data_IF_955135077497
#
_entry.id   IF_955135077497
#
_cell.length_a   1.000
_cell.length_b   1.000
_cell.length_c   1.000
_cell.angle_alpha   90.00
_cell.angle_beta   90.00
_cell.angle_gamma   90.00
#
_symmetry.space_group_name_H-M   'P 1'
#
loop_
_entity.id
_entity.type
_entity.pdbx_description
1 polymer ?
#
# COMPACT_ATOMS: atom_id res chain seq x y z
N UNK A 1 -9.05 1.59 -52.80
CA UNK A 1 -9.31 2.28 -51.05
C UNK A 1 -9.91 1.94 -49.82
N UNK A 2 -9.25 1.45 -49.52
CA UNK A 2 -9.59 -0.09 -48.54
C UNK A 2 -9.76 1.27 -46.76
N UNK A 3 -10.78 1.28 -46.92
CA UNK A 3 -10.92 2.14 -44.90
C UNK A 3 -10.48 0.78 -44.24
N UNK A 4 -9.15 0.73 -43.49
CA UNK A 4 -8.89 0.10 -42.14
C UNK A 4 -9.80 0.63 -41.11
N UNK A 5 -11.08 -0.08 -40.71
CA UNK A 5 -12.07 0.26 -39.61
C UNK A 5 -10.81 -0.06 -38.21
N UNK A 6 -10.61 0.73 -37.57
CA UNK A 6 -9.76 0.95 -36.32
C UNK A 6 -10.80 0.33 -35.11
N UNK A 7 -10.35 -1.13 -34.78
CA UNK A 7 -11.61 -1.47 -33.57
C UNK A 7 -10.90 -0.88 -32.36
N UNK A 8 -11.90 -0.19 -31.91
CA UNK A 8 -11.47 0.39 -30.77
C UNK A 8 -11.42 -0.47 -29.85
N UNK A 9 -10.10 -0.71 -29.50
CA UNK A 9 -10.34 -1.47 -28.04
C UNK A 9 -11.05 -0.95 -26.76
N UNK A 10 -12.35 -0.76 -26.75
CA UNK A 10 -13.03 -0.22 -24.80
C UNK A 10 -12.35 -0.84 -24.19
N UNK A 11 -11.82 -0.51 -23.34
CA UNK A 11 -11.34 -0.49 -21.62
C UNK A 11 -11.98 -1.44 -20.94
N UNK A 12 -11.68 -2.33 -20.32
CA UNK A 12 -12.60 -3.44 -19.34
C UNK A 12 -13.15 -2.27 -18.68
N UNK A 13 -14.33 -2.05 -18.39
CA UNK A 13 -15.55 -1.20 -17.62
C UNK A 13 -15.32 -2.22 -16.07
N UNK A 14 -14.36 -1.34 -15.05
CA UNK A 14 -14.22 -1.24 -14.02
C UNK A 14 -15.24 -1.82 -13.22
N UNK A 15 -14.97 -2.93 -12.08
CA UNK A 15 -15.80 -2.92 -11.59
C UNK A 15 -15.54 -2.09 -10.26
N UNK A 16 -17.08 -1.89 -9.54
CA UNK A 16 -17.09 -0.76 -8.55
C UNK A 16 -16.11 -0.87 -7.35
N UNK A 17 -16.25 -2.16 -7.09
CA UNK A 17 -15.40 -2.81 -5.72
C UNK A 17 -13.45 -2.42 -6.37
N UNK A 18 -13.12 -2.55 -7.89
CA UNK A 18 -11.84 -2.45 -8.09
C UNK A 18 -11.72 -1.12 -7.85
N UNK A 19 -12.58 -0.42 -7.79
CA UNK A 19 -12.47 1.26 -8.46
C UNK A 19 -12.39 1.85 -6.90
N UNK A 20 -12.96 1.03 -6.12
CA UNK A 20 -12.52 1.87 -4.92
C UNK A 20 -11.79 1.13 -3.55
N UNK A 21 -11.31 -0.20 -3.80
CA UNK A 21 -9.67 -0.91 -3.91
C UNK A 21 -8.78 -0.35 -4.28
N UNK A 22 -9.19 0.33 -5.58
CA UNK A 22 -7.14 0.88 -6.26
C UNK A 22 -7.03 2.19 -5.28
N UNK A 23 -8.38 2.84 -4.74
CA UNK A 23 -8.54 4.33 -3.86
C UNK A 23 -7.75 3.38 -1.98
N UNK A 24 -8.34 2.47 -1.88
CA UNK A 24 -7.22 2.10 -0.49
C UNK A 24 -6.06 1.59 -0.71
N UNK A 25 -5.54 0.93 -2.16
CA UNK A 25 -4.17 0.30 -2.23
C UNK A 25 -3.89 2.06 -2.35
N UNK A 26 -4.27 2.66 -2.83
CA UNK A 26 -3.07 4.15 -3.08
C UNK A 26 -3.23 4.89 -1.55
N UNK A 27 -4.41 4.83 -0.78
CA UNK A 27 -4.29 5.36 1.15
C UNK A 27 -2.88 4.48 1.35
N UNK A 28 -2.84 2.70 1.36
CA UNK A 28 -1.82 1.92 1.91
C UNK A 28 -0.41 2.64 1.69
N UNK A 29 -0.57 2.73 0.43
CA UNK A 29 0.60 3.17 0.03
C UNK A 29 1.87 4.49 0.63
N UNK A 30 0.63 5.40 1.16
CA UNK A 30 1.14 6.47 2.41
C UNK A 30 1.83 5.92 3.56
N UNK A 31 1.55 4.69 3.83
CA UNK A 31 2.04 4.07 5.03
C UNK A 31 3.76 2.82 4.90
N UNK A 32 3.91 3.18 3.49
CA UNK A 32 5.22 3.16 3.21
C UNK A 32 6.59 3.48 4.01
N UNK A 33 7.51 2.32 4.06
CA UNK A 33 8.68 2.95 4.92
C UNK A 33 8.59 3.84 6.42
N UNK A 34 6.79 3.71 7.31
CA UNK A 34 7.05 4.45 8.13
C UNK A 34 6.11 3.48 9.16
N UNK A 35 5.44 2.21 8.93
CA UNK A 35 4.41 1.24 9.08
C UNK A 35 5.69 0.70 10.20
N UNK A 36 6.36 0.28 9.96
CA UNK A 36 7.25 -1.30 10.42
C UNK A 36 6.95 -1.49 11.46
N UNK A 37 6.49 -2.63 11.74
CA UNK A 37 6.41 -4.00 11.73
C UNK A 37 5.19 -4.45 11.04
N UNK A 38 4.28 -3.41 11.31
CA UNK A 38 2.71 -3.11 10.56
C UNK A 38 2.83 -3.32 9.40
N UNK A 39 1.46 -4.03 8.40
CA UNK A 39 1.24 -3.45 6.95
C UNK A 39 0.99 -2.21 6.76
N UNK A 40 1.25 -1.87 5.78
CA UNK A 40 0.90 -0.52 5.07
C UNK A 40 -0.45 -0.48 4.79
N UNK A 41 -1.53 -0.77 5.19
CA UNK A 41 -3.08 -0.88 4.89
C UNK A 41 -3.84 0.08 4.89
N UNK A 42 -4.55 0.29 3.22
CA UNK A 42 -5.69 1.09 3.16
C UNK A 42 -7.18 0.42 3.10
N UNK A 43 -7.69 1.84 3.81
CA UNK A 43 -9.18 1.27 3.90
C UNK A 43 -10.06 3.01 3.30
N UNK A 44 -11.00 2.32 2.82
CA UNK A 44 -12.01 3.27 2.00
C UNK A 44 -13.45 2.76 2.36
N UNK A 45 -14.27 3.52 3.37
CA UNK A 45 -15.71 3.40 3.50
C UNK A 45 -16.51 3.75 2.83
N UNK A 46 -17.41 3.34 1.87
CA UNK A 46 -18.42 3.70 0.75
C UNK A 46 -19.57 3.77 1.42
N UNK A 47 -20.79 4.31 1.00
CA UNK A 47 -21.75 4.38 1.26
C UNK A 47 -22.74 4.37 -0.20
N UNK A 48 -23.86 3.93 -0.15
CA UNK A 48 -24.46 3.89 -1.55
C UNK A 48 -24.03 2.74 -2.41
N UNK A 49 -24.40 3.03 -3.83
CA UNK A 49 -24.03 1.99 -5.07
C UNK A 49 -24.13 2.61 -6.54
N UNK A 50 -23.18 2.13 -7.45
CA UNK A 50 -23.59 3.07 -8.54
C UNK A 50 -23.32 4.23 -8.15
N UNK A 51 -24.03 5.03 -9.46
CA UNK A 51 -23.51 6.66 -8.99
C UNK A 51 -23.79 7.40 -7.58
N UNK A 52 -24.31 6.69 -6.93
CA UNK A 52 -24.68 7.59 -5.47
C UNK A 52 -23.78 7.25 -4.95
N UNK A 53 -22.54 5.72 -5.48
CA UNK A 53 -21.83 5.72 -4.60
C UNK A 53 -20.51 7.11 -3.98
N UNK A 54 -20.68 7.20 -2.35
CA UNK A 54 -19.73 7.94 -1.96
C UNK A 54 -18.55 7.25 -0.70
N UNK A 55 -17.70 8.13 -1.04
CA UNK A 55 -16.44 8.13 0.15
C UNK A 55 -16.57 8.70 0.91
N UNK A 56 -17.32 7.95 2.41
CA UNK A 56 -17.52 8.44 3.46
C UNK A 56 -16.56 8.77 4.68
N UNK A 57 -15.59 7.84 4.15
CA UNK A 57 -14.36 7.38 4.89
C UNK A 57 -13.23 7.02 4.59
N UNK A 58 -11.86 7.91 4.69
CA UNK A 58 -10.65 7.07 4.09
C UNK A 58 -9.54 7.19 5.64
N UNK A 59 -9.13 5.61 5.17
CA UNK A 59 -8.14 5.54 6.46
C UNK A 59 -6.44 4.52 5.63
N UNK A 60 -5.32 5.07 6.58
CA UNK A 60 -4.22 4.42 6.44
C UNK A 60 -3.76 3.91 7.33
N UNK A 61 -2.80 2.67 7.50
CA UNK A 61 -2.01 2.64 8.76
C UNK A 61 -1.20 4.28 9.16
N UNK A 62 -1.60 4.26 10.17
CA UNK A 62 -0.34 5.39 10.85
C UNK A 62 0.88 5.27 10.78
N UNK A 63 1.84 5.81 10.78
CA UNK A 63 3.51 6.07 11.35
C UNK A 63 3.81 5.51 12.97
N UNK A 64 4.40 4.54 12.62
CA UNK A 64 4.45 3.35 13.80
C UNK A 64 3.72 2.33 14.18
N UNK A 65 2.52 2.01 12.62
CA UNK A 65 1.98 0.90 12.31
C UNK A 65 0.44 1.20 13.42
N UNK A 66 -0.19 1.94 14.16
CA UNK A 66 -1.28 2.79 14.54
C UNK A 66 -1.60 3.79 14.29
N UNK A 67 -2.70 4.26 14.96
CA UNK A 67 -3.93 3.05 14.77
C UNK A 67 -4.17 2.71 13.26
N UNK A 68 -4.56 1.48 12.87
CA UNK A 68 -4.87 0.81 11.74
C UNK A 68 -5.64 1.95 10.60
N UNK A 69 -5.68 1.44 9.80
CA UNK A 69 -6.25 2.18 8.34
C UNK A 69 -7.83 1.91 8.75
N UNK A 70 -8.89 0.80 8.86
CA UNK A 70 -10.22 0.68 9.04
C UNK A 70 -10.48 1.38 10.17
N UNK A 71 -9.96 1.81 11.56
CA UNK A 71 -9.92 2.64 12.31
C UNK A 71 -9.89 3.84 11.79
N UNK A 72 -9.11 4.49 11.66
CA UNK A 72 -9.03 5.66 11.19
C UNK A 72 -10.05 6.16 10.18
N UNK A 73 -10.35 5.29 9.08
CA UNK A 73 -11.20 5.32 8.17
C UNK A 73 -12.64 5.26 8.66
N UNK A 74 -13.06 4.43 9.45
CA UNK A 74 -14.63 4.85 10.33
C UNK A 74 -14.66 5.94 11.52
N UNK A 75 -13.50 6.16 11.94
CA UNK A 75 -13.46 7.58 12.80
C UNK A 75 -13.99 8.56 12.19
N UNK A 76 -13.38 9.30 10.88
CA UNK A 76 -13.95 9.73 9.56
C UNK A 76 -15.03 9.52 9.07
N UNK A 77 -15.54 8.16 8.56
CA UNK A 77 -17.12 8.12 8.07
C UNK A 77 -18.28 8.36 9.19
N UNK A 78 -17.83 8.03 10.45
CA UNK A 78 -18.65 8.48 12.00
C UNK A 78 -20.42 7.47 12.02
N UNK A 79 -20.99 8.20 11.86
CA UNK A 79 -22.14 7.47 11.66
C UNK A 79 -22.94 7.11 10.02
N UNK A 80 -22.11 7.70 9.07
CA UNK A 80 -22.43 7.04 7.48
C UNK A 80 -21.86 6.12 7.48
N UNK A 81 -20.65 5.51 8.46
CA UNK A 81 -20.23 4.10 8.38
C UNK A 81 -21.53 3.16 8.34
N UNK A 82 -22.68 3.06 9.07
CA UNK A 82 -23.86 2.51 9.37
C UNK A 82 -24.51 2.16 7.89
N UNK A 83 -24.69 0.43 7.71
CA UNK A 83 -24.78 0.51 6.05
C UNK A 83 -23.96 0.75 5.19
N UNK A 84 -23.06 1.03 5.32
CA UNK A 84 -21.68 0.84 4.16
C UNK A 84 -20.68 -0.17 3.76
N UNK A 85 -20.38 0.35 2.58
CA UNK A 85 -19.23 -0.68 2.47
C UNK A 85 -17.44 -0.88 2.56
N UNK A 86 -17.29 -1.54 3.40
CA UNK A 86 -15.86 -1.18 3.69
C UNK A 86 -14.41 -1.52 2.92
N UNK A 87 -14.02 -1.04 1.93
CA UNK A 87 -12.85 -1.47 1.43
C UNK A 87 -11.50 -1.63 1.72
N UNK A 88 -10.75 -2.84 2.06
CA UNK A 88 -9.42 -3.04 2.98
C UNK A 88 -8.80 -3.83 2.13
N UNK A 89 -7.23 -3.47 1.56
CA UNK A 89 -6.22 -3.69 1.49
C UNK A 89 -5.63 -5.14 2.10
N UNK A 90 -5.79 -5.38 3.06
CA UNK A 90 -6.02 -6.79 3.81
C UNK A 90 -6.90 -6.90 4.70
N UNK A 91 -7.44 -8.27 4.81
CA UNK A 91 -7.54 -9.03 5.93
C UNK A 91 -7.49 -7.89 7.08
N UNK A 92 -8.83 -7.42 7.68
CA UNK A 92 -9.01 -6.89 8.99
C UNK A 92 -8.62 -7.74 9.93
N UNK A 93 -7.49 -7.40 11.16
CA UNK A 93 -6.95 -8.15 12.31
C UNK A 93 -8.32 -8.53 12.91
N UNK A 94 -8.38 -9.76 13.52
CA UNK A 94 -8.91 -10.62 14.35
C UNK A 94 -8.99 -10.46 15.96
N UNK A 95 -7.38 -10.42 16.17
CA UNK A 95 -6.78 -10.55 17.54
C UNK A 95 -6.42 -9.12 18.44
N UNK A 96 -6.67 -9.57 19.51
CA UNK A 96 -6.17 -8.45 20.69
C UNK A 96 -4.37 -8.08 20.30
N UNK A 97 -4.07 -6.70 20.29
CA UNK A 97 -2.84 -6.42 20.09
C UNK A 97 -2.75 -5.27 21.33
N UNK A 98 -2.29 -4.57 20.71
CA UNK A 98 -1.79 -2.90 21.29
C UNK A 98 -3.03 -2.06 21.64
N UNK A 99 -4.19 -2.85 20.57
CA UNK A 99 -5.69 -2.24 20.13
C UNK A 99 -6.66 -3.35 20.31
N UNK A 100 -7.97 -2.86 20.37
CA UNK A 100 -8.94 -3.74 19.98
C UNK A 100 -9.26 -4.26 18.54
N UNK A 101 -9.38 -5.36 18.03
CA UNK A 101 -8.96 -6.62 16.58
C UNK A 101 -9.92 -4.84 16.05
N UNK A 102 -9.51 -4.76 14.69
CA UNK A 102 -10.30 -4.48 13.17
C UNK A 102 -11.87 -4.47 13.24
N UNK A 103 -11.95 -5.95 13.13
CA UNK A 103 -13.11 -6.34 13.18
C UNK A 103 -13.92 -6.47 13.94
N UNK A 104 -13.86 -6.12 15.00
CA UNK A 104 -15.20 -5.31 16.60
C UNK A 104 -15.36 -3.85 15.86
N UNK A 105 -14.16 -3.14 15.88
CA UNK A 105 -14.65 -1.32 15.23
C UNK A 105 -15.55 -2.14 14.53
N UNK A 106 -15.37 -2.72 13.00
CA UNK A 106 -16.41 -3.04 11.74
C UNK A 106 -17.29 -3.57 12.26
N UNK A 107 -17.45 -4.36 13.24
CA UNK A 107 -19.11 -4.76 13.69
C UNK A 107 -19.41 -3.66 14.36
N UNK A 108 -18.97 -3.10 15.20
CA UNK A 108 -19.69 -1.61 15.95
C UNK A 108 -19.80 -0.58 15.60
N UNK A 109 -19.02 -0.44 14.23
CA UNK A 109 -19.81 0.44 13.13
C UNK A 109 -20.73 0.38 12.39
N UNK A 110 -21.20 -1.10 12.88
CA UNK A 110 -22.46 -1.65 11.38
C UNK A 110 -22.48 -1.31 9.90
N UNK A 111 -21.21 -2.00 9.61
CA UNK A 111 -20.74 -1.88 8.31
C UNK A 111 -21.84 -2.89 7.51
N UNK A 112 -22.35 -2.94 6.47
CA UNK A 112 -22.99 -4.05 5.76
C UNK A 112 -22.12 -4.89 4.98
N UNK A 113 -21.18 -4.39 4.55
CA UNK A 113 -20.12 -5.38 3.57
C UNK A 113 -18.42 -5.06 4.15
N UNK A 114 -17.64 -6.02 3.57
CA UNK A 114 -16.41 -5.96 3.60
C UNK A 114 -15.95 -6.43 2.42
N UNK A 115 -14.81 -5.50 1.63
CA UNK A 115 -14.34 -6.32 0.69
C UNK A 115 -12.81 -5.85 0.93
N UNK A 116 -12.05 -7.10 0.72
CA UNK A 116 -10.77 -7.12 0.78
C UNK A 116 -9.97 -7.80 -0.46
N UNK A 117 -8.51 -7.05 -0.40
CA UNK A 117 -7.89 -7.60 -1.37
C UNK A 117 -7.55 -8.83 -1.24
N UNK A 118 -6.33 -9.55 0.16
CA UNK A 118 -5.84 -10.94 -0.13
C UNK A 118 -6.19 -11.04 1.89
N UNK A 119 -5.96 -12.32 1.88
CA UNK A 119 -5.96 -12.88 3.41
C UNK A 119 -4.77 -12.36 4.08
N UNK A 120 -4.65 -12.13 5.40
CA UNK A 120 -3.44 -11.93 6.32
C UNK A 120 -2.57 -13.04 6.45
N UNK A 121 -1.74 -13.41 5.80
CA UNK A 121 -0.84 -14.33 6.25
C UNK A 121 -0.23 -14.95 7.15
N UNK A 122 -0.66 -14.30 8.48
CA UNK A 122 0.13 -14.35 9.90
C UNK A 122 -0.84 -15.18 10.18
N UNK A 123 -0.99 -16.69 11.10
CA UNK A 123 -1.52 -17.77 11.43
C UNK A 123 -2.55 -17.02 12.52
N UNK A 124 -1.96 -15.81 13.21
CA UNK A 124 -2.98 -15.40 14.39
C UNK A 124 -4.40 -14.92 13.95
N UNK A 125 -4.06 -14.39 12.15
CA UNK A 125 -5.52 -13.50 11.18
C UNK A 125 -6.15 -14.92 10.53
N UNK A 126 -4.71 -15.23 9.24
CA UNK A 126 -5.49 -15.77 8.45
C UNK A 126 -6.87 -16.88 8.25
N UNK A 127 -8.14 -15.70 7.83
CA UNK A 127 -9.24 -15.94 7.15
C UNK A 127 -9.97 -15.80 8.94
N UNK A 128 -9.70 -15.90 9.78
CA UNK A 128 -10.34 -15.30 11.05
C UNK A 128 -11.42 -14.51 10.59
N UNK A 129 -10.60 -13.12 10.41
CA UNK A 129 -11.02 -11.65 10.17
C UNK A 129 -12.63 -12.27 9.78
N UNK A 130 -12.36 -12.74 7.93
CA UNK A 130 -13.51 -12.68 7.49
C UNK A 130 -14.48 -13.43 7.92
N UNK A 131 -14.26 -14.51 8.31
CA UNK A 131 -14.85 -15.56 9.56
C UNK A 131 -16.00 -14.76 10.71
N UNK A 132 -15.02 -14.02 11.87
CA UNK A 132 -15.89 -12.92 12.70
C UNK A 132 -17.29 -12.29 11.79
N UNK A 133 -16.86 -11.90 10.80
CA UNK A 133 -17.34 -10.62 9.92
C UNK A 133 -18.77 -11.32 9.59
N UNK A 134 -18.25 -12.88 9.14
CA UNK A 134 -19.86 -13.68 8.34
C UNK A 134 -20.58 -13.91 9.61
N UNK A 135 -20.27 -14.34 10.59
CA UNK A 135 -20.78 -14.17 11.71
C UNK A 135 -21.74 -13.83 12.51
N UNK A 136 -21.12 -12.27 12.53
CA UNK A 136 -21.70 -10.98 12.70
C UNK A 136 -22.55 -10.54 11.65
N UNK A 137 -22.84 -11.41 10.70
CA UNK A 137 -24.17 -11.24 9.32
C UNK A 137 -23.41 -10.10 8.58
N UNK A 138 -22.48 -9.65 8.19
CA UNK A 138 -22.04 -8.41 7.30
C UNK A 138 -20.92 -9.76 6.49
N UNK A 139 -21.45 -9.02 5.05
CA UNK A 139 -21.32 -9.94 3.50
C UNK A 139 -20.03 -9.52 3.43
N UNK A 140 -18.97 -10.78 3.05
CA UNK A 140 -17.64 -10.42 2.64
C UNK A 140 -17.09 -11.16 1.31
N UNK A 141 -16.84 -10.11 0.51
CA UNK A 141 -15.78 -10.73 -0.66
C UNK A 141 -14.42 -10.02 -0.31
N UNK A 142 -13.83 -11.66 -1.16
CA UNK A 142 -12.14 -11.19 -0.72
C UNK A 142 -12.17 -11.23 -2.36
N UNK A 143 -10.69 -10.96 -2.29
CA UNK A 143 -9.61 -11.34 -3.93
C UNK A 143 -9.07 -10.22 -4.77
N UNK A 144 -10.01 -8.97 -4.54
CA UNK A 144 -10.51 -7.81 -5.12
C UNK A 144 -9.16 -7.10 -5.63
N UNK A 145 -8.68 -7.19 -6.55
CA UNK A 145 -7.12 -6.47 -6.87
C UNK A 145 -6.03 -7.13 -6.42
N UNK A 146 -6.43 -8.82 -6.06
CA UNK A 146 -5.37 -9.47 -5.30
C UNK A 146 -4.08 -9.31 -5.42
N UNK A 147 -3.56 -9.40 -6.67
CA UNK A 147 -2.28 -9.18 -7.35
C UNK A 147 -1.29 -7.88 -7.09
N UNK A 148 -2.32 -6.90 -7.42
CA UNK A 148 -1.56 -5.88 -7.04
C UNK A 148 -1.38 -5.41 -5.99
N UNK A 149 -2.37 -5.98 -4.53
CA UNK A 149 -2.44 -6.54 -3.09
C UNK A 149 -1.37 -6.38 -2.88
N UNK A 150 -0.64 -7.77 -3.06
CA UNK A 150 0.12 -8.55 -3.22
C UNK A 150 1.78 -7.78 -3.32
N UNK A 151 1.34 -7.14 -4.34
CA UNK A 151 2.89 -5.88 -5.27
C UNK A 151 2.51 -5.41 -3.85
N UNK A 152 1.64 -3.99 -3.24
CA UNK A 152 1.50 -3.29 -2.30
C UNK A 152 2.01 -3.48 -1.08
N UNK A 153 2.29 -4.84 -0.78
CA UNK A 153 2.18 -5.33 0.43
C UNK A 153 3.40 -6.70 0.67
N UNK A 154 4.70 -6.70 -0.51
CA UNK A 154 5.57 -7.16 -0.11
C UNK A 154 6.50 -7.79 0.56
N UNK A 155 6.60 -6.37 0.97
CA UNK A 155 7.77 -6.59 2.47
C UNK A 155 7.07 -6.91 2.75
N UNK A 156 6.04 -6.74 3.29
CA UNK A 156 4.91 -7.50 4.81
C UNK A 156 4.59 -8.93 4.32
N UNK A 157 4.20 -9.36 3.15
CA UNK A 157 4.31 -10.65 3.10
C UNK A 157 5.48 -11.48 2.59
N UNK A 158 6.77 -11.16 2.51
CA UNK A 158 7.99 -11.66 2.31
C UNK A 158 8.61 -11.69 3.91
N UNK A 159 8.36 -11.15 5.10
CA UNK A 159 8.81 -11.02 6.41
C UNK A 159 7.77 -12.02 7.11
N UNK A 160 6.42 -12.41 6.91
CA UNK A 160 5.96 -13.16 7.58
C UNK A 160 6.12 -14.66 6.85
N UNK A 161 5.42 -14.47 5.82
CA UNK A 161 5.45 -16.31 4.88
C UNK A 161 7.55 -16.15 4.43
N UNK A 162 8.71 -15.74 4.55
CA UNK A 162 9.89 -16.27 4.55
C UNK A 162 10.70 -16.17 5.52
N UNK A 163 10.50 -14.87 6.27
CA UNK A 163 11.54 -14.96 7.74
C UNK A 163 12.62 -13.63 7.03
N UNK A 164 12.16 -12.99 5.94
CA UNK A 164 13.24 -12.10 5.45
C UNK A 164 12.91 -11.37 4.75
N UNK A 165 13.27 -9.70 4.60
CA UNK A 165 13.07 -8.55 3.94
C UNK A 165 13.08 -8.28 2.41
N UNK A 166 11.83 -7.76 1.82
CA UNK A 166 11.45 -7.61 0.45
C UNK A 166 12.96 -6.98 -0.28
N UNK A 167 13.63 -6.95 -1.22
CA UNK A 167 14.65 -6.49 -0.79
C UNK A 167 14.55 -5.50 -3.08
N UNK A 168 14.46 -4.08 -2.82
CA UNK A 168 14.44 -3.86 -4.27
C UNK A 168 15.73 -3.25 -4.43
N UNK A 169 16.24 -3.76 -5.61
CA UNK A 169 17.76 -3.34 -6.17
C UNK A 169 17.41 -2.13 -7.00
N UNK A 170 17.79 -0.63 -6.63
CA UNK A 170 17.72 0.17 -7.26
C UNK A 170 19.23 0.77 -8.23
N UNK A 171 19.46 0.54 -9.51
CA UNK A 171 20.38 0.87 -10.37
C UNK A 171 20.31 2.07 -11.00
N UNK A 172 21.27 3.16 -11.30
CA UNK A 172 21.52 3.87 -11.99
C UNK A 172 22.55 3.32 -13.09
N UNK A 173 22.07 3.16 -14.67
CA UNK A 173 23.19 2.42 -15.45
C UNK A 173 23.10 3.77 -16.80
N UNK A 174 24.41 4.02 -17.23
CA UNK A 174 24.41 4.35 -18.51
C UNK A 174 23.92 3.34 -19.83
N UNK A 175 23.43 3.70 -21.39
CA UNK A 175 22.86 3.38 -22.27
C UNK A 175 24.17 1.90 -22.22
N UNK A 176 25.47 1.99 -22.18
CA UNK A 176 26.46 0.75 -22.66
C UNK A 176 26.07 0.07 -21.29
N UNK A 177 25.13 0.24 -19.96
CA UNK A 177 25.57 -0.71 -18.74
C UNK A 177 26.30 -0.11 -17.68
N UNK A 178 26.64 0.97 -18.22
CA UNK A 178 28.28 0.94 -16.73
C UNK A 178 27.31 2.14 -15.59
N UNK A 179 28.18 2.00 -14.26
CA UNK A 179 27.17 2.35 -13.12
C UNK A 179 28.09 3.65 -13.09
N UNK A 180 29.37 3.61 -13.28
CA UNK A 180 30.09 5.09 -13.37
C UNK A 180 31.31 5.08 -14.55
N UNK A 181 31.71 6.64 -14.89
CA UNK A 181 32.79 6.65 -16.12
C UNK A 181 34.05 6.33 -14.88
N UNK A 182 35.01 5.66 -15.63
CA UNK A 182 36.70 5.15 -15.16
C UNK A 182 37.57 6.75 -15.06
N UNK A 183 37.93 6.87 -13.91
CA UNK A 183 38.69 8.16 -13.88
C UNK A 183 38.08 9.30 -13.31
N UNK A 184 36.91 9.83 -13.38
CA UNK A 184 36.28 10.41 -12.80
C UNK A 184 36.47 10.50 -11.23
N UNK A 185 36.59 11.83 -10.49
CA UNK A 185 36.34 12.37 -8.88
C UNK A 185 35.56 12.49 -8.33
N UNK A 186 34.21 12.79 -9.42
CA UNK A 186 33.37 13.58 -8.68
C UNK A 186 32.07 12.52 -9.05
N UNK A 187 30.96 12.69 -8.04
CA UNK A 187 30.01 11.75 -8.52
C UNK A 187 28.96 11.86 -9.70
N UNK A 188 29.15 11.19 -10.58
CA UNK A 188 28.89 10.91 -11.99
C UNK A 188 26.99 11.20 -12.21
N UNK A 189 26.22 12.01 -12.82
CA UNK A 189 25.06 11.82 -12.42
C UNK A 189 24.73 11.46 -13.87
N UNK A 190 23.93 9.96 -13.91
CA UNK A 190 23.98 9.13 -15.08
C UNK A 190 22.73 9.61 -15.25
N UNK A 191 21.60 9.87 -14.20
CA UNK A 191 20.18 9.93 -14.82
C UNK A 191 19.67 11.70 -14.32
N UNK A 192 19.01 11.66 -15.09
CA UNK A 192 18.34 13.18 -15.30
C UNK A 192 17.24 13.22 -13.67
N UNK A 193 17.42 14.49 -13.48
CA UNK A 193 16.52 14.96 -12.15
C UNK A 193 15.21 14.46 -11.86
N UNK A 194 13.93 14.04 -13.07
CA UNK A 194 12.93 12.80 -12.67
C UNK A 194 13.62 11.95 -12.22
N UNK A 195 14.40 10.94 -12.42
CA UNK A 195 14.48 10.00 -12.23
C UNK A 195 15.35 10.09 -10.96
N UNK A 196 15.81 11.09 -10.58
CA UNK A 196 16.85 10.74 -9.24
C UNK A 196 15.84 11.00 -8.09
N UNK A 197 14.16 11.72 -8.60
CA UNK A 197 13.54 12.17 -7.20
C UNK A 197 12.65 10.87 -7.21
N UNK A 198 12.59 10.12 -8.54
CA UNK A 198 11.93 8.73 -8.21
C UNK A 198 12.93 7.84 -7.31
N UNK A 199 14.07 7.64 -7.23
CA UNK A 199 15.19 7.49 -6.76
C UNK A 199 15.29 8.02 -5.04
N UNK A 200 14.67 8.87 -4.72
CA UNK A 200 14.14 10.10 -3.52
C UNK A 200 13.02 9.09 -2.91
N UNK A 201 11.67 9.00 -3.81
CA UNK A 201 10.41 8.17 -3.67
C UNK A 201 10.73 6.65 -2.78
N UNK A 202 11.41 6.17 -3.53
CA UNK A 202 11.66 4.54 -3.36
C UNK A 202 12.47 4.59 -1.95
N UNK A 203 13.40 5.58 -2.05
CA UNK A 203 14.27 5.58 -0.85
C UNK A 203 13.04 5.71 0.62
N UNK A 204 12.22 6.87 0.49
CA UNK A 204 11.18 7.10 1.29
C UNK A 204 10.34 5.80 2.02
N UNK A 205 9.74 5.07 1.23
CA UNK A 205 9.04 4.09 0.93
C UNK A 205 9.56 2.76 1.49
N UNK A 206 11.34 2.45 1.82
CA UNK A 206 11.93 1.77 2.38
C UNK A 206 11.79 1.66 4.00
N UNK A 207 12.30 0.77 4.53
CA UNK A 207 12.20 0.41 6.23
C UNK A 207 14.00 0.56 6.39
N UNK A 208 14.56 0.65 5.43
CA UNK A 208 16.07 0.19 5.61
C UNK A 208 15.96 0.69 3.73
N UNK A 209 17.81 1.59 4.04
CA UNK A 209 18.48 1.42 2.97
C UNK A 209 19.96 1.13 2.88
N UNK A 210 20.50 0.24 2.11
CA UNK A 210 21.76 -0.58 2.17
C UNK A 210 22.59 -0.06 0.74
N UNK A 211 24.05 0.26 1.22
CA UNK A 211 24.92 0.61 0.13
C UNK A 211 25.92 0.02 0.43
N UNK A 212 27.04 0.03 -0.90
CA UNK A 212 28.28 -0.79 -0.51
C UNK A 212 29.49 0.29 -0.37
N UNK A 213 30.31 -0.51 0.89
CA UNK A 213 31.11 0.24 1.33
C UNK A 213 31.87 1.28 0.29
N UNK A 214 32.16 1.22 -0.75
CA UNK A 214 32.80 1.94 -1.80
C UNK A 214 32.31 3.11 -2.13
N UNK A 215 30.68 2.65 -2.10
CA UNK A 215 29.74 4.07 -1.88
C UNK A 215 30.05 5.51 -1.34
N UNK A 216 30.02 4.72 0.30
CA UNK A 216 30.43 5.04 1.20
C UNK A 216 31.58 5.83 1.18
N UNK A 217 32.58 5.05 0.81
CA UNK A 217 34.20 5.92 1.23
C UNK A 217 33.64 7.19 -0.19
N UNK A 218 33.01 6.72 -1.39
CA UNK A 218 33.85 7.45 -2.64
C UNK A 218 32.38 8.72 -2.49
N UNK A 219 31.49 8.66 -2.09
CA UNK A 219 30.16 9.81 -2.22
C UNK A 219 29.84 10.39 -0.29
N UNK A 220 30.08 9.45 0.18
CA UNK A 220 29.86 9.86 1.80
C UNK A 220 28.11 10.43 1.76
N UNK A 221 27.53 9.32 1.64
CA UNK A 221 25.92 9.53 1.30
C UNK A 221 24.95 9.62 2.17
N UNK A 222 24.34 10.83 2.16
CA UNK A 222 23.58 11.23 3.38
C UNK A 222 21.97 10.62 3.51
N UNK A 223 21.82 9.42 2.93
CA UNK A 223 20.62 8.12 2.27
C UNK A 223 19.47 9.10 2.48
N UNK A 224 19.09 10.12 2.72
CA UNK A 224 17.74 10.70 3.27
C UNK A 224 16.95 10.74 1.98
N UNK A 225 15.47 10.92 1.78
CA UNK A 225 14.91 11.36 1.45
C UNK A 225 14.67 13.17 1.27
N UNK A 226 14.82 13.78 0.24
CA UNK A 226 14.94 15.21 -0.04
C UNK A 226 14.08 15.78 -0.94
N UNK A 227 12.65 15.33 -1.14
CA UNK A 227 11.15 15.86 -1.72
C UNK A 227 10.99 17.07 -0.72
N UNK A 228 10.49 17.92 -1.05
CA UNK A 228 9.57 18.84 -0.31
C UNK A 228 8.65 18.60 -0.04
N UNK A 229 7.63 17.71 -0.81
CA UNK A 229 6.61 17.02 -0.36
C UNK A 229 6.51 16.23 0.93
N UNK A 230 7.72 15.54 1.02
CA UNK A 230 7.60 14.26 1.63
C UNK A 230 8.37 14.64 3.29
N UNK A 231 8.93 15.20 3.12
CA UNK A 231 9.74 16.04 4.01
C UNK A 231 11.22 15.02 4.02
N UNK A 232 12.63 15.06 5.50
CA UNK A 232 13.11 14.40 5.23
C UNK A 232 12.94 13.39 5.70
N UNK A 233 12.78 11.96 5.13
CA UNK A 233 12.58 10.77 5.67
C UNK A 233 14.08 10.20 6.23
N UNK A 234 13.79 10.15 7.28
CA UNK A 234 15.23 9.78 8.32
C UNK A 234 15.51 8.14 8.48
N UNK A 235 16.05 7.54 8.09
CA UNK A 235 15.92 5.88 7.94
C UNK A 235 17.37 5.32 9.19
#
# INVERSE_FOLDING_TARGET
MTRTDATTVSAPIQSEDERFMRAALALGRRGLGVTAPNPAVGCVVVQGQGEDARIVGRGWTARGGRPHAETVALARAGGAARGATAHVSLEPCSHHGGTPPCVDALIAAGVARVVTSIDDPDPRVAGRGHQRLREAGIAVTTGVLAEEARKAHAGFLSRIIRGRPHVILKLAISSDGKIAAAGQAAPNLITGPQARARGHLIRARADAIMVGMGTVRADDPELTCRLSEIGRAHV
#
